data_IF_526189309815
#
_entry.id   IF_526189309815
#
_cell.length_a   1.000
_cell.length_b   1.000
_cell.length_c   1.000
_cell.angle_alpha   90.00
_cell.angle_beta   90.00
_cell.angle_gamma   90.00
#
_symmetry.space_group_name_H-M   'P 1'
#
loop_
_entity.id
_entity.type
_entity.pdbx_description
1 polymer ?
#
# COMPACT_ATOMS: atom_id res chain seq x y z
N UNK A 1 -1.28 16.84 20.09
CA UNK A 1 -0.09 16.18 20.22
C UNK A 1 -0.22 14.66 21.18
N UNK A 2 -0.40 14.17 20.57
CA UNK A 2 -0.17 12.58 21.20
C UNK A 2 1.23 11.84 21.22
N UNK A 3 1.95 12.26 20.64
CA UNK A 3 3.23 11.20 20.59
C UNK A 3 4.63 12.10 21.11
N UNK A 4 4.63 13.07 21.74
CA UNK A 4 5.60 13.75 22.23
C UNK A 4 6.57 12.56 23.04
N UNK A 5 7.26 11.81 22.61
CA UNK A 5 8.45 11.12 23.83
C UNK A 5 8.24 9.66 22.91
N UNK A 6 7.07 9.30 22.42
CA UNK A 6 7.19 7.91 21.83
C UNK A 6 8.04 7.48 21.04
N UNK A 7 7.99 7.98 20.19
CA UNK A 7 9.44 8.16 19.06
C UNK A 7 11.01 7.81 19.78
N UNK A 8 11.38 8.60 20.83
CA UNK A 8 12.19 8.08 21.69
C UNK A 8 12.29 6.91 22.56
N UNK A 9 10.80 6.21 22.71
CA UNK A 9 10.94 5.03 23.58
C UNK A 9 10.73 4.09 22.91
N UNK A 10 10.13 4.55 21.79
CA UNK A 10 10.93 3.26 20.47
C UNK A 10 11.96 3.39 19.92
N UNK A 11 12.80 3.87 19.73
CA UNK A 11 14.15 4.18 19.25
C UNK A 11 15.00 2.99 20.64
N UNK A 12 14.46 3.51 22.05
CA UNK A 12 15.07 3.10 23.07
C UNK A 12 14.86 0.94 23.03
N UNK A 13 13.36 0.79 22.71
CA UNK A 13 13.41 -0.98 22.46
C UNK A 13 13.76 -1.55 21.46
N UNK A 14 13.64 -0.67 20.43
CA UNK A 14 14.44 -1.16 19.15
C UNK A 14 16.16 -1.50 19.45
N UNK A 15 16.69 -0.58 20.16
CA UNK A 15 18.33 -1.25 20.62
C UNK A 15 18.31 -2.30 21.35
N UNK A 16 17.47 -2.43 22.04
CA UNK A 16 17.39 -3.62 23.33
C UNK A 16 16.65 -4.80 23.32
N UNK A 17 15.87 -5.24 22.36
CA UNK A 17 14.40 -5.80 21.72
C UNK A 17 15.47 -6.80 21.42
N UNK A 18 15.39 -8.37 21.78
CA UNK A 18 15.84 -9.45 21.72
C UNK A 18 14.17 -10.07 20.44
N UNK A 19 13.36 -9.40 20.22
CA UNK A 19 11.89 -9.89 19.25
C UNK A 19 12.17 -8.87 18.09
N UNK A 20 12.05 -9.05 16.63
CA UNK A 20 11.98 -8.50 15.62
C UNK A 20 10.63 -7.36 15.50
N UNK A 21 11.14 -6.26 15.12
CA UNK A 21 10.03 -5.00 15.13
C UNK A 21 10.20 -4.62 13.69
N UNK A 22 9.12 -4.74 12.74
CA UNK A 22 8.75 -4.23 11.74
C UNK A 22 8.14 -2.63 11.74
N UNK A 23 9.05 -1.64 11.61
CA UNK A 23 8.35 -0.54 11.50
C UNK A 23 7.08 -0.01 9.92
N UNK A 24 6.42 0.58 9.69
CA UNK A 24 6.03 0.43 8.55
C UNK A 24 5.63 2.31 8.61
N UNK A 25 6.39 2.93 7.57
CA UNK A 25 5.98 4.61 7.68
C UNK A 25 5.55 4.95 5.63
N UNK A 26 4.58 5.97 6.01
CA UNK A 26 4.68 6.22 4.38
C UNK A 26 5.18 7.36 3.63
N UNK A 27 6.20 8.28 4.66
CA UNK A 27 6.93 9.38 4.29
C UNK A 27 7.94 8.83 4.74
N UNK A 28 9.65 8.60 4.80
CA UNK A 28 10.74 8.29 5.24
C UNK A 28 11.54 9.87 5.50
N UNK A 29 11.03 11.04 4.88
CA UNK A 29 11.58 12.05 5.20
C UNK A 29 10.52 12.69 5.88
N UNK A 30 9.69 12.21 6.75
CA UNK A 30 9.44 12.99 7.89
C UNK A 30 10.17 13.03 9.09
N UNK A 31 9.99 14.04 10.02
CA UNK A 31 11.20 14.42 10.69
C UNK A 31 11.18 13.77 11.86
N UNK A 32 9.84 13.17 12.34
CA UNK A 32 10.13 11.85 13.18
C UNK A 32 10.18 10.50 12.96
N UNK A 33 9.82 10.42 11.37
CA UNK A 33 10.55 9.15 11.20
C UNK A 33 12.26 9.00 10.77
N UNK A 34 12.35 10.04 10.28
CA UNK A 34 14.11 10.28 9.95
C UNK A 34 14.18 9.93 11.05
N UNK A 35 14.40 10.32 12.31
CA UNK A 35 15.53 9.71 14.03
C UNK A 35 15.02 8.33 14.25
N UNK A 36 13.94 8.09 13.94
CA UNK A 36 14.08 6.21 14.06
C UNK A 36 14.46 5.13 12.65
N UNK A 37 14.06 5.50 11.50
CA UNK A 37 15.01 5.27 10.45
C UNK A 37 16.48 4.89 10.46
N UNK A 38 17.04 5.45 11.46
CA UNK A 38 18.63 5.37 11.85
C UNK A 38 18.97 4.18 12.41
N UNK A 39 17.81 3.60 13.47
CA UNK A 39 17.96 2.53 13.58
C UNK A 39 17.31 1.00 13.53
N UNK A 40 16.94 1.59 11.67
CA UNK A 40 16.69 0.24 10.99
C UNK A 40 16.53 0.02 9.93
N UNK A 41 16.99 -0.98 9.24
CA UNK A 41 16.91 -0.95 8.11
C UNK A 41 15.95 -0.83 6.93
N UNK A 42 16.22 0.13 5.90
CA UNK A 42 15.55 1.12 5.25
C UNK A 42 15.34 0.10 3.94
N UNK A 43 13.88 -0.79 4.05
CA UNK A 43 13.04 -0.65 3.22
C UNK A 43 12.09 -0.02 2.49
N UNK A 44 12.18 0.72 0.92
CA UNK A 44 11.91 1.66 0.30
C UNK A 44 10.51 0.18 -0.72
N UNK A 45 9.30 0.27 -0.49
CA UNK A 45 8.34 0.31 -1.46
C UNK A 45 8.30 1.09 -2.16
N UNK A 46 7.80 1.08 -3.81
CA UNK A 46 7.56 1.91 -4.79
C UNK A 46 6.38 1.25 -5.33
N UNK A 47 5.50 2.79 -5.50
CA UNK A 47 4.05 1.97 -6.66
C UNK A 47 4.66 1.48 -7.79
N UNK A 48 3.87 0.15 -7.78
CA UNK A 48 3.66 -1.10 -8.80
C UNK A 48 3.51 -0.04 -10.22
N UNK A 49 4.14 -0.86 -11.22
CA UNK A 49 3.61 -0.19 -12.27
C UNK A 49 2.27 -0.25 -12.63
N UNK A 50 1.84 0.62 -13.50
CA UNK A 50 0.10 0.32 -14.31
C UNK A 50 -0.22 -0.95 -14.65
N UNK A 51 0.84 -1.61 -15.98
CA UNK A 51 0.48 -2.68 -16.48
C UNK A 51 1.23 -3.60 -15.40
N UNK A 52 1.07 -3.89 -14.36
CA UNK A 52 1.85 -4.91 -13.24
C UNK A 52 0.42 -4.93 -12.37
N UNK A 53 0.02 -3.74 -12.06
CA UNK A 53 -1.30 -3.64 -11.61
C UNK A 53 -2.59 -4.24 -12.16
N UNK A 54 -2.33 -3.47 -13.08
CA UNK A 54 -3.82 -4.39 -14.09
C UNK A 54 -3.40 -5.84 -14.76
N UNK A 55 -2.67 -6.39 -15.14
CA UNK A 55 -2.31 -8.05 -15.16
C UNK A 55 -2.77 -8.82 -13.40
N UNK A 56 -2.88 -8.02 -12.48
CA UNK A 56 -3.64 -8.49 -11.12
C UNK A 56 -4.65 -8.37 -10.87
N UNK A 57 -5.06 -7.76 -11.78
CA UNK A 57 -6.33 -6.97 -11.32
C UNK A 57 -7.36 -7.83 -12.05
N UNK A 58 -6.82 -8.44 -13.94
CA UNK A 58 -7.22 -9.15 -14.37
C UNK A 58 -7.60 -10.52 -14.10
N UNK A 59 -6.83 -11.19 -13.53
CA UNK A 59 -6.73 -12.49 -12.26
C UNK A 59 -8.23 -11.96 -11.80
N UNK A 60 -7.91 -10.97 -10.98
CA UNK A 60 -9.20 -10.66 -10.05
C UNK A 60 -10.44 -10.93 -10.50
N UNK A 61 -10.64 -9.98 -11.44
CA UNK A 61 -11.58 -9.68 -12.23
C UNK A 61 -12.92 -10.85 -13.10
N UNK A 62 -11.39 -11.63 -13.15
CA UNK A 62 -11.93 -13.04 -14.16
C UNK A 62 -12.68 -13.41 -13.37
N UNK A 63 -12.25 -14.24 -11.96
CA UNK A 63 -12.76 -14.79 -10.48
C UNK A 63 -14.36 -14.46 -10.00
N UNK A 64 -13.83 -12.95 -9.89
CA UNK A 64 -15.44 -12.10 -9.69
C UNK A 64 -16.39 -12.40 -10.51
N UNK A 65 -15.92 -12.72 -12.14
CA UNK A 65 -17.26 -13.09 -12.54
C UNK A 65 -17.45 -11.74 -13.72
N UNK A 66 -16.85 -11.02 -13.86
CA UNK A 66 -16.69 -9.42 -14.51
C UNK A 66 -15.36 -9.53 -15.33
N UNK A 67 -15.05 -9.87 -16.41
CA UNK A 67 -14.19 -9.85 -17.06
C UNK A 67 -13.74 -8.47 -17.44
N UNK A 68 -12.54 -8.01 -17.89
CA UNK A 68 -12.59 -6.78 -18.15
C UNK A 68 -11.09 -6.73 -19.33
N UNK A 69 -11.39 -5.67 -20.53
CA UNK A 69 -10.49 -5.60 -21.06
C UNK A 69 -9.30 -4.93 -20.47
N UNK A 70 -8.22 -5.52 -20.70
CA UNK A 70 -6.44 -4.90 -20.40
C UNK A 70 -5.90 -4.04 -20.02
N UNK A 71 -6.82 -3.21 -21.04
CA UNK A 71 -6.35 -1.34 -21.08
C UNK A 71 -7.17 -0.72 -20.46
N UNK A 72 -8.69 -0.90 -20.34
CA UNK A 72 -9.43 -0.91 -19.19
C UNK A 72 -8.93 -0.52 -17.92
N UNK A 73 -8.29 -1.30 -17.84
CA UNK A 73 -7.89 -2.31 -16.65
C UNK A 73 -6.54 -1.18 -16.02
N UNK A 74 -5.68 -0.82 -17.06
CA UNK A 74 -4.49 0.07 -17.04
C UNK A 74 -4.78 1.13 -16.97
N UNK A 75 -5.97 2.11 -17.24
CA UNK A 75 -6.22 3.10 -17.11
C UNK A 75 -7.17 3.72 -16.13
N UNK A 76 -7.83 2.66 -15.42
CA UNK A 76 -8.15 2.47 -13.33
C UNK A 76 -7.27 3.00 -12.83
N UNK A 77 -5.59 1.90 -13.18
CA UNK A 77 -4.72 1.73 -12.22
C UNK A 77 -4.06 3.25 -12.78
N UNK A 78 -4.14 3.86 -13.67
CA UNK A 78 -3.26 4.97 -13.67
C UNK A 78 -4.00 5.92 -13.06
N UNK A 79 -5.45 6.17 -12.86
CA UNK A 79 -6.66 7.21 -12.56
C UNK A 79 -6.68 6.81 -10.73
N UNK A 80 -6.53 5.70 -10.57
CA UNK A 80 -6.12 5.77 -9.08
C UNK A 80 -4.59 6.07 -8.45
N UNK A 81 -3.59 6.44 -9.46
CA UNK A 81 -2.12 6.56 -9.36
C UNK A 81 -1.52 5.23 -8.62
N UNK A 82 -1.65 4.40 -9.21
CA UNK A 82 -1.21 3.10 -9.01
C UNK A 82 -1.23 2.71 -7.56
N UNK A 83 -2.24 3.17 -6.60
CA UNK A 83 -2.67 2.73 -5.55
C UNK A 83 -3.41 1.03 -5.69
N UNK A 84 -3.33 0.23 -5.79
CA UNK A 84 -4.12 -1.17 -5.21
C UNK A 84 -4.97 -0.86 -4.70
N UNK A 85 -5.21 -0.59 -3.58
CA UNK A 85 -6.21 -0.44 -2.97
C UNK A 85 -8.06 0.30 -3.31
N UNK A 86 -7.12 1.33 -4.07
CA UNK A 86 -8.02 2.27 -4.50
C UNK A 86 -8.42 1.63 -6.16
N UNK A 87 -7.56 0.67 -6.87
CA UNK A 87 -8.05 0.34 -7.85
C UNK A 87 -9.39 -0.73 -7.59
N UNK A 88 -8.92 -1.76 -6.30
CA UNK A 88 -9.47 -2.70 -6.02
C UNK A 88 -10.95 -1.89 -5.95
N UNK A 89 -11.15 -1.35 -5.10
CA UNK A 89 -11.99 -0.27 -4.49
C UNK A 89 -13.22 0.36 -5.95
N UNK A 90 -11.98 0.41 -6.90
CA UNK A 90 -12.78 0.98 -8.33
C UNK A 90 -13.86 -0.18 -8.78
N UNK A 91 -12.86 -1.41 -9.20
CA UNK A 91 -13.10 -2.46 -9.95
C UNK A 91 -15.01 -3.11 -8.88
N UNK A 92 -14.59 -2.99 -7.44
CA UNK A 92 -15.53 -3.49 -6.95
C UNK A 92 -17.05 -2.93 -6.85
N UNK A 93 -17.50 -1.12 -7.17
CA UNK A 93 -17.93 -0.60 -8.44
C UNK A 93 -18.78 -1.17 -9.49
N UNK A 94 -17.78 -1.83 -10.18
CA UNK A 94 -18.16 -1.89 -11.78
C UNK A 94 -19.11 -3.49 -11.92
N UNK A 95 -19.50 -4.29 -10.30
CA UNK A 95 -20.13 -5.52 -10.28
C UNK A 95 -21.71 -4.62 -10.49
N UNK A 96 -22.55 -4.95 -11.29
CA UNK A 96 -23.10 -4.54 -11.95
C UNK A 96 -23.95 -5.04 -10.22
N UNK A 97 -25.13 -4.17 -9.84
CA UNK A 97 -26.10 -4.42 -8.87
C UNK A 97 -26.48 -6.01 -9.67
N UNK A 98 -26.22 -6.98 -8.20
CA UNK A 98 -26.87 -8.19 -8.51
C UNK A 98 -28.70 -8.22 -9.42
N UNK A 99 -28.59 -8.47 -10.42
CA UNK A 99 -29.98 -8.74 -10.74
C UNK A 99 -30.78 -8.98 -9.95
N UNK A 100 -32.22 -8.90 -9.49
CA UNK A 100 -33.16 -9.08 -8.68
C UNK A 100 -33.39 -10.99 -9.56
#
# INVERSE_FOLDING_TARGET
GGDRGGMQELINVIKHTRVPIICICNDRQDSKVRSLANYCVDIRFQRPPAATIAKRLALIAAREGVPMEPAALEKVAEVARNDIRQVLNVLQMWRPSAAA
#
